data_IF_213345429295
#
_entry.id   IF_213345429295
#
_cell.length_a   1.000
_cell.length_b   1.000
_cell.length_c   1.000
_cell.angle_alpha   90.00
_cell.angle_beta   90.00
_cell.angle_gamma   90.00
#
_symmetry.space_group_name_H-M   'P 1'
#
loop_
_entity.id
_entity.type
_entity.pdbx_description
1 polymer ?
#
# COMPACT_ATOMS: atom_id res chain seq x y z
N UNK A 1 8.77 7.75 21.59
CA UNK A 1 9.67 8.44 21.87
C UNK A 1 10.03 9.73 21.56
N UNK A 2 9.61 10.17 20.62
CA UNK A 2 9.29 11.59 19.87
C UNK A 2 8.62 12.81 21.28
N UNK A 3 7.97 12.39 21.70
CA UNK A 3 7.57 13.02 23.31
C UNK A 3 8.27 13.25 24.47
N UNK A 4 9.32 12.85 24.60
CA UNK A 4 9.96 12.61 26.19
C UNK A 4 9.18 11.92 26.86
N UNK A 5 7.99 10.86 26.65
CA UNK A 5 7.39 9.94 27.91
C UNK A 5 7.76 8.63 28.05
N UNK A 6 9.40 9.55 28.83
CA UNK A 6 10.46 8.34 28.86
C UNK A 6 9.87 7.72 30.31
N UNK A 7 9.25 7.92 31.00
CA UNK A 7 8.58 7.47 31.99
C UNK A 7 7.44 5.89 31.38
N UNK A 8 6.56 5.91 30.52
CA UNK A 8 5.49 5.71 30.09
C UNK A 8 6.55 4.01 29.03
N UNK A 9 7.43 4.77 28.62
CA UNK A 9 8.57 3.86 27.64
C UNK A 9 8.65 2.92 28.80
N UNK A 10 9.53 3.26 30.14
CA UNK A 10 10.05 2.86 31.21
C UNK A 10 8.91 1.25 31.72
N UNK A 11 8.04 1.64 31.75
CA UNK A 11 6.26 1.06 32.53
C UNK A 11 6.08 0.12 31.31
N UNK A 12 6.06 0.60 30.13
CA UNK A 12 5.72 -0.76 29.28
C UNK A 12 6.58 -1.84 28.82
N UNK A 13 7.83 -1.50 28.68
CA UNK A 13 9.20 -2.39 28.80
C UNK A 13 9.47 -3.12 29.86
N UNK A 14 9.06 -2.19 31.18
CA UNK A 14 8.84 -3.29 32.52
C UNK A 14 7.80 -4.40 32.58
N UNK A 15 6.73 -3.93 31.52
CA UNK A 15 5.84 -4.85 31.34
C UNK A 15 6.06 -5.91 30.28
N UNK A 16 6.78 -5.90 29.34
CA UNK A 16 7.45 -6.77 28.65
C UNK A 16 7.15 -6.47 27.52
N UNK A 17 6.89 -5.40 26.80
CA UNK A 17 6.38 -4.85 25.40
C UNK A 17 8.15 -4.42 24.89
N UNK A 18 8.23 -5.24 23.59
CA UNK A 18 8.94 -5.32 23.03
C UNK A 18 8.53 -4.17 21.45
N UNK A 19 9.82 -3.20 20.96
CA UNK A 19 9.67 -2.22 19.42
C UNK A 19 9.45 -3.57 18.69
N UNK A 20 9.35 -4.63 18.62
CA UNK A 20 9.49 -6.27 17.80
C UNK A 20 8.19 -6.08 16.10
N UNK A 21 7.24 -5.23 16.83
CA UNK A 21 5.99 -5.61 15.91
C UNK A 21 5.67 -4.23 15.30
N UNK A 22 6.67 -3.29 15.27
CA UNK A 22 6.26 -2.10 14.69
C UNK A 22 7.20 -1.69 13.76
N UNK A 23 6.96 -0.57 13.01
CA UNK A 23 7.96 0.15 11.57
C UNK A 23 9.35 0.63 12.08
N UNK A 24 9.71 -0.85 13.15
CA UNK A 24 11.36 -0.38 13.63
C UNK A 24 12.15 0.35 12.82
N UNK A 25 12.20 -0.33 11.11
CA UNK A 25 13.36 0.43 10.41
C UNK A 25 12.72 2.24 10.20
N UNK A 26 11.46 2.28 9.88
CA UNK A 26 11.17 3.91 9.77
C UNK A 26 11.52 4.38 11.18
N UNK A 27 11.29 3.91 12.31
CA UNK A 27 11.51 5.05 13.33
C UNK A 27 13.46 5.48 13.39
N UNK A 28 13.68 4.44 13.10
CA UNK A 28 15.00 4.37 12.84
C UNK A 28 15.74 5.25 12.13
N UNK A 29 15.34 5.59 10.80
CA UNK A 29 15.22 6.31 9.87
C UNK A 29 15.02 7.81 9.85
N UNK A 30 13.58 7.62 10.74
CA UNK A 30 13.80 8.94 11.29
C UNK A 30 14.63 9.50 12.65
N UNK A 31 14.97 8.69 13.75
CA UNK A 31 15.67 8.79 14.19
C UNK A 31 17.05 9.60 13.44
N UNK A 32 17.20 9.50 12.24
CA UNK A 32 19.35 9.37 11.95
C UNK A 32 19.05 10.96 10.84
N UNK A 33 17.30 11.35 10.40
CA UNK A 33 16.95 11.99 9.95
C UNK A 33 17.09 13.27 10.95
N UNK A 34 16.55 13.12 12.26
CA UNK A 34 16.68 13.83 13.10
C UNK A 34 18.23 13.89 13.49
N UNK A 35 19.71 13.71 13.41
CA UNK A 35 20.97 13.10 13.63
C UNK A 35 20.63 13.09 15.63
N UNK A 36 19.26 12.47 15.75
CA UNK A 36 19.24 12.01 17.12
C UNK A 36 19.79 10.51 17.46
N UNK A 37 20.88 10.44 18.00
CA UNK A 37 21.95 8.95 18.44
C UNK A 37 21.33 8.82 19.53
N UNK A 38 20.77 9.34 20.46
CA UNK A 38 19.97 8.97 21.87
C UNK A 38 18.53 8.28 21.21
N UNK A 39 18.24 8.51 20.77
CA UNK A 39 16.86 7.87 19.97
C UNK A 39 17.38 6.74 19.49
N UNK A 40 18.16 7.01 18.62
CA UNK A 40 18.73 5.17 18.29
C UNK A 40 19.02 4.02 18.91
N UNK A 41 20.00 4.72 20.27
CA UNK A 41 20.24 3.79 21.39
C UNK A 41 18.70 3.78 22.19
N UNK A 42 17.69 4.72 22.38
CA UNK A 42 16.54 4.16 22.94
C UNK A 42 15.93 2.99 22.19
N UNK A 43 15.83 2.82 20.71
CA UNK A 43 15.09 2.18 19.94
C UNK A 43 16.00 0.46 20.28
N UNK A 44 17.38 0.01 20.50
CA UNK A 44 18.37 -0.85 21.07
C UNK A 44 17.75 -1.11 22.27
N UNK A 45 17.64 -0.42 22.68
CA UNK A 45 17.60 -0.67 24.70
C UNK A 45 16.01 -1.20 24.81
N UNK A 46 15.12 -0.81 24.09
CA UNK A 46 14.00 -2.06 23.66
C UNK A 46 13.83 -2.48 22.96
N UNK A 47 14.70 -3.01 22.71
CA UNK A 47 14.75 -4.29 21.28
C UNK A 47 14.48 -3.95 20.25
N UNK A 48 14.52 -3.03 19.36
CA UNK A 48 14.18 -2.81 18.11
C UNK A 48 15.75 -3.04 17.51
N UNK A 49 15.22 -3.64 16.12
CA UNK A 49 16.37 -3.61 15.02
C UNK A 49 16.45 -2.33 14.30
N UNK A 50 17.55 -1.70 14.51
CA UNK A 50 18.20 -0.57 14.11
C UNK A 50 18.33 -0.53 12.71
N UNK A 51 18.93 -2.05 12.56
CA UNK A 51 19.26 -2.43 10.98
C UNK A 51 18.30 -3.05 10.05
N UNK A 52 17.58 -3.23 10.61
CA UNK A 52 16.26 -2.85 9.46
C UNK A 52 15.96 -2.10 8.34
N UNK A 53 15.59 -2.23 7.36
CA UNK A 53 15.11 -0.80 6.06
C UNK A 53 13.57 -0.59 6.61
N UNK A 54 13.19 0.76 5.97
CA UNK A 54 12.07 0.98 6.50
C UNK A 54 11.16 0.55 4.89
N UNK A 55 10.01 0.81 4.69
CA UNK A 55 9.12 0.24 4.03
C UNK A 55 9.55 0.93 2.78
N UNK A 56 10.62 1.70 2.36
CA UNK A 56 11.34 2.75 1.32
C UNK A 56 12.99 1.69 1.20
N UNK A 57 12.89 0.71 1.40
CA UNK A 57 14.31 0.30 1.42
C UNK A 57 15.15 0.67 2.12
N UNK A 58 15.23 1.80 2.80
CA UNK A 58 15.99 2.64 3.11
C UNK A 58 16.39 2.08 4.32
N UNK A 59 17.68 2.08 4.66
CA UNK A 59 18.23 2.05 6.17
C UNK A 59 18.25 3.14 7.28
N UNK A 60 18.48 3.37 8.34
CA UNK A 60 19.36 4.26 9.11
C UNK A 60 20.50 4.62 8.74
N UNK A 61 21.57 3.87 8.12
CA UNK A 61 22.98 3.55 7.61
C UNK A 61 22.73 5.24 6.60
N UNK A 62 22.19 4.26 5.33
CA UNK A 62 21.99 5.52 4.27
C UNK A 62 21.57 7.03 4.20
N UNK A 63 20.71 7.19 5.42
CA UNK A 63 20.38 8.58 6.18
C UNK A 63 21.35 9.04 6.83
N UNK A 64 22.15 7.95 7.82
CA UNK A 64 23.17 8.51 8.57
C UNK A 64 24.32 9.42 7.61
N UNK A 65 24.66 8.82 6.44
CA UNK A 65 25.60 9.23 5.71
C UNK A 65 25.41 9.98 4.85
N UNK A 66 24.06 10.28 4.15
CA UNK A 66 24.06 11.25 3.69
C UNK A 66 23.84 12.59 4.37
N UNK A 67 23.78 12.78 5.65
CA UNK A 67 23.33 13.84 6.85
C UNK A 67 25.33 13.79 6.87
N UNK A 68 26.18 13.28 6.50
CA UNK A 68 27.53 13.24 7.11
C UNK A 68 27.79 12.63 8.58
N UNK A 69 26.85 12.18 9.26
CA UNK A 69 26.52 12.03 10.67
C UNK A 69 27.74 11.22 11.48
N UNK A 70 28.86 10.84 10.95
CA UNK A 70 29.68 9.99 11.46
C UNK A 70 29.50 9.47 13.01
N UNK A 71 29.41 9.72 13.80
CA UNK A 71 28.97 9.59 15.07
C UNK A 71 27.55 8.23 15.28
N UNK A 72 26.88 8.36 14.55
CA UNK A 72 25.50 7.44 13.86
C UNK A 72 25.55 6.77 13.02
N UNK A 73 27.20 6.78 12.14
CA UNK A 73 27.50 5.64 11.13
C UNK A 73 28.04 4.33 12.07
N UNK A 74 29.56 4.92 13.05
CA UNK A 74 29.67 4.51 13.56
C UNK A 74 28.72 3.17 14.85
N UNK A 75 27.73 4.24 15.46
CA UNK A 75 26.93 3.34 15.80
C UNK A 75 26.04 2.19 15.72
N UNK A 76 25.35 2.49 14.16
CA UNK A 76 24.90 1.32 13.32
C UNK A 76 25.63 0.40 12.79
N UNK A 77 27.24 0.63 12.34
CA UNK A 77 27.88 -0.39 12.01
C UNK A 77 28.18 -1.67 13.37
N UNK A 78 28.69 -0.35 14.75
CA UNK A 78 28.74 -1.23 16.15
C UNK A 78 27.02 -2.34 16.05
N UNK A 79 26.29 -2.07 15.82
CA UNK A 79 25.14 -2.83 15.91
C UNK A 79 24.96 -3.67 14.73
N UNK A 80 25.43 -3.32 13.43
CA UNK A 80 26.08 -4.77 12.42
C UNK A 80 25.20 -4.14 11.17
N UNK A 81 24.91 -3.03 11.07
CA UNK A 81 24.92 -2.60 10.13
C UNK A 81 25.47 -2.79 8.24
N UNK A 82 24.55 -3.14 7.68
CA UNK A 82 25.33 -3.63 6.41
C UNK A 82 26.00 -2.37 4.90
N UNK A 83 26.63 -2.05 4.82
CA UNK A 83 27.10 -0.99 4.61
C UNK A 83 27.00 -1.26 3.01
N UNK A 84 26.68 -2.56 2.56
CA UNK A 84 26.56 -3.37 0.88
C UNK A 84 25.20 -3.61 0.60
N UNK A 85 24.39 -2.97 1.08
CA UNK A 85 22.83 -3.15 1.53
C UNK A 85 22.59 -2.32 0.39
N UNK A 86 21.67 -2.34 -1.13
CA UNK A 86 21.51 -1.52 -2.04
C UNK A 86 20.00 -0.57 -0.75
N UNK A 87 19.72 0.63 -1.35
CA UNK A 87 18.31 1.31 -1.15
C UNK A 87 17.77 0.81 -2.47
N UNK A 88 16.26 1.50 -2.23
CA UNK A 88 15.07 1.64 -3.41
C UNK A 88 15.47 1.33 -5.09
N UNK A 89 16.45 2.90 -4.88
CA UNK A 89 17.52 3.22 -5.84
C UNK A 89 18.29 2.15 -6.35
N UNK A 90 18.91 1.85 -5.79
CA UNK A 90 19.98 0.86 -5.59
C UNK A 90 21.26 1.03 -5.26
N UNK A 91 21.65 2.36 -4.32
CA UNK A 91 22.14 3.10 -3.78
C UNK A 91 23.03 2.33 -2.57
N UNK A 92 23.97 1.68 -2.36
CA UNK A 92 24.45 1.54 -1.29
C UNK A 92 24.97 2.57 -0.25
N UNK A 93 25.44 2.45 0.95
CA UNK A 93 25.89 3.66 1.97
C UNK A 93 27.25 3.82 1.85
N UNK A 94 27.83 3.01 1.02
CA UNK A 94 29.23 3.18 0.45
C UNK A 94 29.26 4.22 -0.83
N UNK A 95 28.38 3.48 -1.71
CA UNK A 95 28.07 4.56 -3.12
C UNK A 95 28.15 5.89 -2.56
N UNK A 96 26.88 6.46 -1.82
CA UNK A 96 26.62 7.47 -1.09
C UNK A 96 27.27 8.30 -0.56
N UNK A 97 28.29 7.96 0.12
CA UNK A 97 29.86 8.43 0.49
C UNK A 97 30.74 8.83 -0.35
N UNK A 98 30.88 7.91 -1.14
CA UNK A 98 31.35 8.12 -2.31
C UNK A 98 31.08 9.26 -3.42
N UNK A 99 30.11 9.43 -3.87
CA UNK A 99 28.90 10.54 -4.68
C UNK A 99 29.37 11.56 -3.58
N UNK A 100 28.90 11.76 -2.78
CA UNK A 100 29.08 12.62 -1.76
C UNK A 100 30.20 13.29 -1.31
N UNK A 101 31.03 12.79 -1.17
CA UNK A 101 32.67 12.89 -1.01
C UNK A 101 33.35 12.78 0.51
N UNK A 102 32.11 12.10 1.50
CA UNK A 102 32.62 11.92 3.10
C UNK A 102 33.45 10.93 3.38
N UNK A 103 34.91 11.55 3.27
CA UNK A 103 36.07 10.94 2.83
C UNK A 103 36.40 10.39 4.52
N UNK A 104 36.29 10.72 5.36
CA UNK A 104 36.23 10.26 6.74
C UNK A 104 34.90 9.06 7.22
N UNK A 105 33.87 9.15 6.23
CA UNK A 105 33.36 7.96 6.72
C UNK A 105 33.50 6.48 5.26
N UNK A 106 34.44 6.99 4.33
CA UNK A 106 34.92 5.85 3.51
C UNK A 106 36.28 5.51 4.38
N UNK A 107 36.67 6.12 4.81
CA UNK A 107 37.95 5.66 5.85
C UNK A 107 37.73 4.68 6.62
N UNK A 108 36.10 5.13 7.63
CA UNK A 108 36.07 4.06 8.40
C UNK A 108 34.94 2.91 8.20
N UNK A 109 34.51 3.11 6.14
CA UNK A 109 34.07 1.70 6.00
C UNK A 109 34.84 0.79 5.84
N UNK A 110 36.32 1.39 4.79
CA UNK A 110 37.30 0.18 4.57
C UNK A 110 37.95 -0.35 5.71
N UNK A 111 37.96 0.65 6.92
CA UNK A 111 38.68 -0.09 8.53
C UNK A 111 37.84 -1.05 8.93
N UNK A 112 36.24 -1.50 8.53
CA UNK A 112 35.53 -2.01 9.21
C UNK A 112 35.83 -3.23 8.33
N UNK A 113 36.35 -2.94 6.87
CA UNK A 113 36.21 -4.59 6.17
C UNK A 113 37.57 -5.67 6.50
N UNK A 114 38.16 -5.33 7.43
CA UNK A 114 39.41 -5.60 7.60
C UNK A 114 39.28 -6.80 8.73
N UNK A 115 38.39 -6.17 9.61
CA UNK A 115 37.95 -7.01 10.93
C UNK A 115 37.06 -8.04 10.62
N UNK A 116 36.85 -8.76 9.72
CA UNK A 116 36.09 -10.05 9.18
C UNK A 116 36.63 -10.79 7.86
N UNK A 117 37.94 -11.24 8.17
CA UNK A 117 38.28 -11.79 7.41
C UNK A 117 38.98 -13.07 7.91
N UNK A 118 38.06 -14.10 8.77
CA UNK A 118 38.44 -15.20 9.83
C UNK A 118 37.11 -16.02 9.54
N UNK A 119 36.75 -16.17 8.63
CA UNK A 119 35.91 -17.86 8.68
C UNK A 119 36.10 -17.95 7.27
N UNK A 120 36.88 -19.37 7.00
CA UNK A 120 36.66 -20.08 6.15
C UNK A 120 37.59 -19.96 4.30
N UNK A 121 38.57 -20.65 4.18
CA UNK A 121 39.22 -20.69 2.96
C UNK A 121 38.41 -21.89 2.49
N UNK A 122 38.32 -21.34 1.09
CA UNK A 122 38.63 -22.46 -0.14
C UNK A 122 38.73 -21.91 -1.46
N UNK A 123 40.17 -21.50 -1.84
CA UNK A 123 40.72 -21.91 -3.14
C UNK A 123 40.14 -21.16 -4.40
N UNK A 124 40.66 -20.39 -5.38
CA UNK A 124 40.70 -19.24 -6.09
C UNK A 124 40.61 -19.84 -7.42
N UNK A 125 39.55 -19.44 -8.83
CA UNK A 125 39.15 -19.67 -9.68
C UNK A 125 39.26 -18.58 -10.61
N UNK A 126 40.52 -18.00 -11.09
CA UNK A 126 40.60 -17.40 -12.49
C UNK A 126 39.43 -16.25 -12.35
N UNK A 127 40.40 -15.29 -12.11
CA UNK A 127 40.26 -13.69 -13.58
C UNK A 127 39.97 -13.87 -14.68
N UNK A 128 38.87 -13.41 -14.89
CA UNK A 128 38.76 -12.43 -16.32
C UNK A 128 37.96 -10.39 -16.29
N UNK A 129 39.19 -10.29 -16.33
CA UNK A 129 38.66 -8.77 -16.28
C UNK A 129 38.44 -8.65 -17.90
N UNK A 130 37.29 -7.77 -17.82
CA UNK A 130 37.03 -7.18 -19.05
C UNK A 130 36.28 -5.73 -18.68
N UNK A 131 37.50 -4.93 -19.06
CA UNK A 131 36.76 -3.26 -19.25
C UNK A 131 35.68 -3.19 -20.32
N UNK A 132 35.13 -1.84 -19.76
CA UNK A 132 34.42 -1.02 -21.11
C UNK A 132 33.24 -0.93 -21.39
N UNK A 133 32.53 0.54 -20.41
CA UNK A 133 31.11 1.03 -20.78
C UNK A 133 30.79 0.65 -22.11
N UNK A 134 29.50 0.65 -22.47
CA UNK A 134 29.49 0.41 -23.07
C UNK A 134 27.62 1.22 -23.28
N UNK A 135 27.37 2.54 -23.69
CA UNK A 135 25.87 3.31 -24.16
C UNK A 135 25.46 2.64 -25.47
N UNK A 136 24.12 2.32 -24.93
CA UNK A 136 23.04 1.16 -26.13
C UNK A 136 21.66 2.57 -26.09
N UNK A 137 21.49 3.35 -27.34
CA UNK A 137 20.90 3.56 -27.99
C UNK A 137 19.42 3.13 -27.62
N UNK A 138 18.55 3.95 -27.82
CA UNK A 138 17.25 4.23 -27.98
C UNK A 138 16.36 3.35 -28.75
N UNK A 139 15.60 2.67 -28.05
CA UNK A 139 14.68 1.58 -29.17
C UNK A 139 13.43 2.08 -29.22
N UNK A 140 13.29 2.44 -30.51
CA UNK A 140 12.18 2.35 -31.25
C UNK A 140 11.59 1.14 -31.92
N UNK A 141 10.10 0.71 -31.44
CA UNK A 141 9.80 -0.34 -31.69
C UNK A 141 9.11 -0.26 -32.90
N UNK A 142 9.08 -1.13 -33.82
CA UNK A 142 8.25 -0.83 -35.07
C UNK A 142 7.02 -1.97 -35.01
N UNK A 143 6.18 -2.36 -35.24
CA UNK A 143 5.20 -2.84 -34.95
C UNK A 143 5.31 -4.32 -36.02
N UNK A 144 5.96 -5.27 -35.96
CA UNK A 144 5.41 -6.16 -37.23
C UNK A 144 3.73 -6.92 -36.98
N UNK A 145 3.30 -6.47 -38.28
CA UNK A 145 2.15 -7.76 -38.09
C UNK A 145 2.29 -7.96 -39.58
N UNK A 146 1.90 -9.62 -39.79
CA UNK A 146 2.06 -10.21 -40.70
C UNK A 146 0.67 -9.54 -41.34
N UNK A 147 -0.02 -9.67 -42.72
CA UNK A 147 -1.46 -10.02 -43.01
C UNK A 147 -1.49 -11.44 -43.57
N UNK A 148 -2.95 -11.47 -43.24
CA UNK A 148 -3.35 -12.78 -43.61
C UNK A 148 -3.58 -13.03 -45.00
N UNK A 149 -3.52 -13.84 -45.96
CA UNK A 149 -4.04 -13.88 -46.99
C UNK A 149 -5.41 -14.78 -46.92
N UNK A 150 -6.15 -13.73 -47.92
CA UNK A 150 -7.22 -14.98 -47.95
C UNK A 150 -7.98 -14.65 -49.50
N UNK A 151 -7.73 -15.75 -50.22
CA UNK A 151 -8.15 -16.29 -51.52
C UNK A 151 -9.21 -15.68 -51.80
N UNK A 152 -9.56 -15.77 -53.66
CA UNK A 152 -11.33 -15.45 -53.88
C UNK A 152 -11.72 -14.63 -54.67
N UNK A 153 -11.02 -14.10 -55.74
CA UNK A 153 -11.71 -14.07 -57.03
C UNK A 153 -12.92 -13.13 -57.46
N UNK A 154 -12.77 -12.10 -58.16
CA UNK A 154 -13.14 -11.91 -60.04
C UNK A 154 -14.79 -10.25 -59.45
N UNK A 155 -13.94 -9.66 -60.47
CA UNK A 155 -14.84 -8.54 -61.37
C UNK A 155 -15.70 -7.72 -60.95
N UNK A 156 -15.56 -6.66 -62.00
CA UNK A 156 -16.48 -5.30 -62.17
C UNK A 156 -16.38 -3.91 -61.35
N UNK A 157 -15.78 -3.47 -62.31
CA UNK A 157 -16.03 -1.92 -62.30
C UNK A 157 -17.48 -1.15 -62.23
N UNK A 158 -17.25 0.36 -61.35
CA UNK A 158 -17.84 1.38 -61.98
C UNK A 158 -17.79 2.27 -60.80
N UNK A 159 -17.85 3.96 -61.04
CA UNK A 159 -17.77 4.86 -60.61
C UNK A 159 -18.57 5.29 -59.22
N UNK A 160 -18.28 6.46 -58.71
CA UNK A 160 -18.93 7.79 -58.12
C UNK A 160 -19.84 7.38 -56.58
N UNK A 161 -18.88 8.11 -55.37
CA UNK A 161 -20.22 9.07 -54.90
C UNK A 161 -20.98 8.32 -53.61
N UNK A 162 -20.78 9.12 -52.33
CA UNK A 162 -21.22 9.51 -51.17
C UNK A 162 -21.74 8.63 -49.92
N UNK A 163 -20.86 8.87 -48.82
CA UNK A 163 -21.87 8.55 -47.40
C UNK A 163 -22.26 7.53 -46.74
N UNK A 164 -21.86 6.66 -46.49
CA UNK A 164 -22.47 6.59 -44.44
C UNK A 164 -21.90 5.42 -43.79
N UNK A 165 -21.38 5.87 -42.65
CA UNK A 165 -21.88 5.01 -41.18
C UNK A 165 -21.27 3.67 -41.20
N UNK A 166 -20.44 2.98 -40.62
CA UNK A 166 -20.87 1.83 -40.09
C UNK A 166 -19.99 2.24 -38.38
N UNK A 167 -20.63 2.40 -37.57
CA UNK A 167 -20.41 2.15 -35.93
C UNK A 167 -19.65 1.27 -35.68
N UNK A 168 -18.28 1.57 -35.37
CA UNK A 168 -17.44 0.57 -34.53
C UNK A 168 -17.76 0.90 -32.91
N UNK A 169 -18.30 -0.48 -32.67
CA UNK A 169 -18.88 -0.82 -30.96
C UNK A 169 -18.39 0.11 -30.35
N UNK A 170 -18.52 0.89 -29.29
CA UNK A 170 -18.14 1.62 -28.07
C UNK A 170 -18.12 0.36 -27.35
N UNK A 171 -17.15 -0.53 -27.14
CA UNK A 171 -16.34 -1.31 -26.04
C UNK A 171 -16.39 -0.52 -24.72
N UNK A 172 -17.27 -0.57 -24.18
CA UNK A 172 -17.02 0.12 -22.53
C UNK A 172 -15.96 0.29 -22.28
N UNK A 173 -15.01 1.50 -21.88
CA UNK A 173 -14.01 1.67 -21.35
C UNK A 173 -13.52 1.05 -19.91
N UNK A 174 -13.62 0.11 -19.30
CA UNK A 174 -13.23 -0.46 -17.84
C UNK A 174 -11.97 0.02 -17.28
N UNK A 175 -11.55 1.44 -17.83
CA UNK A 175 -10.34 1.94 -17.34
C UNK A 175 -10.20 3.03 -16.43
N UNK A 176 -11.13 3.11 -16.04
CA UNK A 176 -11.53 4.28 -14.48
C UNK A 176 -10.66 3.97 -13.82
N UNK A 177 -10.15 2.96 -13.17
CA UNK A 177 -9.29 2.85 -11.92
C UNK A 177 -7.41 2.38 -12.55
N UNK A 178 -7.54 2.80 -14.14
CA UNK A 178 -6.16 2.62 -14.56
C UNK A 178 -5.29 3.92 -14.03
N UNK A 179 -3.93 4.38 -14.17
CA UNK A 179 -2.87 5.32 -14.84
C UNK A 179 -3.83 6.07 -16.05
N UNK A 180 -4.08 5.55 -16.92
CA UNK A 180 -4.12 6.04 -18.36
C UNK A 180 -6.13 6.69 -18.19
N UNK A 181 -6.96 6.18 -17.24
CA UNK A 181 -8.35 6.82 -17.12
C UNK A 181 -8.42 7.74 -16.44
N UNK A 182 -7.17 7.68 -14.96
CA UNK A 182 -7.11 9.16 -14.18
C UNK A 182 -6.52 10.31 -14.74
N UNK A 183 -5.73 10.34 -15.63
CA UNK A 183 -5.26 10.92 -16.35
C UNK A 183 -5.95 11.92 -17.64
N UNK A 184 -6.78 11.19 -18.25
CA UNK A 184 -8.14 11.00 -19.15
C UNK A 184 -8.51 11.87 -18.51
N UNK A 185 -9.29 10.95 -17.48
CA UNK A 185 -10.34 12.31 -16.51
C UNK A 185 -9.54 13.77 -16.80
N UNK A 186 -8.32 14.00 -15.90
CA UNK A 186 -8.24 14.78 -15.50
C UNK A 186 -7.69 16.48 -16.54
N UNK A 187 -7.70 15.75 -17.52
CA UNK A 187 -6.83 16.61 -18.68
C UNK A 187 -8.57 17.78 -19.03
N UNK A 188 -9.91 17.04 -18.66
CA UNK A 188 -10.73 18.07 -18.95
C UNK A 188 -11.55 18.85 -17.45
N UNK A 189 -10.28 19.80 -17.28
CA UNK A 189 -11.46 21.05 -17.02
C UNK A 189 -12.16 21.00 -15.60
N UNK A 190 -10.83 20.95 -14.39
CA UNK A 190 -11.15 21.93 -13.67
C UNK A 190 -11.86 21.59 -12.03
N UNK A 191 -10.93 21.80 -11.36
CA UNK A 191 -10.95 22.02 -9.61
C UNK A 191 -11.77 21.06 -8.98
N UNK A 192 -10.73 20.17 -8.07
CA UNK A 192 -11.04 20.13 -7.01
C UNK A 192 -9.93 19.31 -6.47
N UNK A 193 -9.34 19.96 -5.26
CA UNK A 193 -7.80 19.44 -4.11
C UNK A 193 -8.56 18.71 -2.93
N UNK A 194 -7.56 17.46 -2.77
CA UNK A 194 -8.64 16.51 -1.81
C UNK A 194 -8.40 17.32 -0.01
N UNK A 195 -9.82 17.00 0.39
CA UNK A 195 -10.39 17.05 1.92
C UNK A 195 -10.61 18.74 2.04
N UNK A 196 -12.16 19.19 2.40
CA UNK A 196 -11.69 20.11 3.28
C UNK A 196 -12.05 19.36 4.99
N UNK A 197 -11.70 19.64 5.22
CA UNK A 197 -11.64 20.39 6.78
C UNK A 197 -12.64 21.80 6.79
N UNK A 198 -13.80 21.04 7.42
CA UNK A 198 -14.54 22.39 8.62
C UNK A 198 -15.72 22.33 8.69
N UNK A 199 -16.57 22.42 10.24
CA UNK A 199 -17.21 23.40 10.77
C UNK A 199 -18.53 23.93 9.49
N UNK A 200 -19.41 23.62 10.53
CA UNK A 200 -20.68 24.60 10.21
C UNK A 200 -21.66 25.26 9.45
N UNK A 201 -22.86 25.43 9.79
CA UNK A 201 -23.50 26.41 9.18
C UNK A 201 -24.23 26.51 7.61
N UNK A 202 -25.09 26.39 7.56
CA UNK A 202 -26.35 26.83 6.74
C UNK A 202 -26.41 26.86 5.30
N UNK A 203 -27.45 26.51 4.61
CA UNK A 203 -28.30 26.72 3.12
C UNK A 203 -27.22 26.80 2.22
N UNK A 204 -27.47 25.64 1.30
CA UNK A 204 -27.27 25.64 -0.28
C UNK A 204 -27.90 23.93 -0.44
N UNK A 205 -28.83 23.82 -1.41
CA UNK A 205 -29.04 23.09 -2.75
C UNK A 205 -28.58 21.03 -2.93
N UNK A 206 -29.39 20.75 -2.97
CA UNK A 206 -28.89 19.08 -3.30
C UNK A 206 -28.10 19.29 -4.43
N UNK A 207 -26.35 18.60 -3.50
CA UNK A 207 -24.99 18.15 -4.63
C UNK A 207 -25.77 16.54 -4.44
N UNK A 208 -26.34 15.51 -5.53
CA UNK A 208 -26.21 14.46 -5.78
C UNK A 208 -24.55 14.06 -5.69
N UNK A 209 -24.13 13.85 -4.21
CA UNK A 209 -22.78 13.38 -4.50
C UNK A 209 -23.35 11.63 -4.75
N UNK A 210 -22.75 11.02 -5.24
CA UNK A 210 -23.04 9.48 -5.47
C UNK A 210 -22.46 8.91 -3.80
N UNK A 211 -23.39 8.60 -2.90
CA UNK A 211 -23.60 8.17 -1.51
C UNK A 211 -22.93 6.80 -1.70
N UNK A 212 -21.73 6.25 -1.59
CA UNK A 212 -21.19 5.05 -1.40
C UNK A 212 -22.37 4.03 -0.05
N UNK A 213 -23.50 3.75 -0.69
CA UNK A 213 -24.32 3.16 0.16
C UNK A 213 -23.53 1.89 0.83
N UNK A 214 -23.42 2.05 1.86
CA UNK A 214 -22.80 0.64 2.47
C UNK A 214 -23.64 -0.90 2.11
N UNK A 215 -23.00 -1.72 2.20
CA UNK A 215 -23.03 -3.15 2.01
C UNK A 215 -23.24 -3.63 3.27
N UNK A 216 -24.11 -4.87 3.17
CA UNK A 216 -24.03 -5.69 4.71
C UNK A 216 -24.47 -6.99 3.62
N UNK A 217 -24.17 -8.09 4.68
CA UNK A 217 -24.47 -9.58 4.97
C UNK A 217 -24.96 -9.51 5.46
N UNK A 218 -26.37 -10.20 4.94
CA UNK A 218 -27.66 -11.25 6.13
C UNK A 218 -27.47 -12.71 6.25
N UNK A 219 -27.27 -13.40 6.82
CA UNK A 219 -28.03 -14.57 7.09
C UNK A 219 -28.86 -14.95 8.15
N UNK A 220 -29.44 -16.08 7.79
CA UNK A 220 -30.46 -16.27 8.92
C UNK A 220 -30.11 -18.47 8.87
N UNK A 221 -29.82 -18.43 10.37
CA UNK A 221 -29.73 -20.14 10.88
C UNK A 221 -30.46 -20.89 10.82
N UNK A 222 -31.99 -20.44 10.94
CA UNK A 222 -33.42 -21.09 11.17
C UNK A 222 -34.09 -21.70 9.85
N UNK A 223 -33.23 -21.14 8.52
CA UNK A 223 -33.76 -21.64 7.20
C UNK A 223 -33.20 -22.35 6.35
N UNK A 224 -32.12 -22.99 7.02
CA UNK A 224 -30.77 -24.06 6.87
C UNK A 224 -30.11 -23.38 5.54
N UNK A 225 -30.47 -22.47 4.90
CA UNK A 225 -29.58 -21.57 3.66
C UNK A 225 -27.97 -20.48 4.51
N UNK A 226 -27.35 -21.28 5.04
CA UNK A 226 -25.99 -20.47 5.47
C UNK A 226 -25.58 -19.44 4.40
N UNK A 227 -25.70 -19.40 3.20
CA UNK A 227 -24.67 -18.14 2.50
C UNK A 227 -25.16 -17.14 3.03
N UNK A 228 -24.45 -16.29 3.69
CA UNK A 228 -25.08 -14.90 3.51
C UNK A 228 -25.04 -14.08 2.20
N UNK A 229 -26.28 -13.76 2.13
CA UNK A 229 -26.68 -12.57 1.36
C UNK A 229 -26.40 -10.78 1.19
N UNK A 230 -25.93 -10.81 0.44
CA UNK A 230 -25.59 -9.18 0.03
C UNK A 230 -26.24 -8.38 -0.18
N UNK A 231 -26.43 -7.31 0.71
CA UNK A 231 -27.87 -6.25 0.83
C UNK A 231 -26.76 -4.77 1.20
N UNK A 232 -27.56 -4.08 0.05
CA UNK A 232 -27.57 -2.39 0.25
C UNK A 232 -28.27 -1.96 2.20
N UNK A 233 -27.56 -1.35 2.60
CA UNK A 233 -28.13 -0.42 3.97
C UNK A 233 -28.84 0.23 4.08
N UNK A 234 -30.31 0.07 3.67
CA UNK A 234 -31.63 0.72 4.06
C UNK A 234 -31.58 1.92 4.98
N UNK A 235 -32.24 2.90 4.88
CA UNK A 235 -32.09 4.21 5.88
C UNK A 235 -32.52 4.08 6.98
N UNK A 236 -33.62 2.56 7.17
CA UNK A 236 -34.52 2.46 7.83
C UNK A 236 -34.13 0.95 8.48
N UNK A 237 -33.90 0.59 10.10
CA UNK A 237 -34.18 -0.46 10.37
C UNK A 237 -35.10 -1.58 9.74
N UNK A 238 -36.14 -0.72 10.04
CA UNK A 238 -37.30 -1.31 9.27
C UNK A 238 -37.60 -1.90 7.67
N UNK A 239 -37.31 -1.25 6.65
CA UNK A 239 -36.82 -1.27 5.73
C UNK A 239 -35.86 -2.34 5.29
N UNK A 240 -34.83 -2.20 6.65
CA UNK A 240 -33.81 -3.72 6.43
C UNK A 240 -34.71 -5.12 6.68
N UNK A 241 -35.65 -4.89 7.55
CA UNK A 241 -36.49 -6.55 8.13
C UNK A 241 -37.49 -6.49 6.98
N UNK A 242 -37.67 -5.81 6.24
CA UNK A 242 -38.78 -6.01 5.04
C UNK A 242 -37.92 -6.20 3.82
N UNK A 243 -36.86 -6.16 3.80
CA UNK A 243 -36.26 -6.62 2.25
C UNK A 243 -35.19 -7.76 3.22
N UNK A 244 -34.35 -7.55 4.38
CA UNK A 244 -34.38 -9.37 4.15
C UNK A 244 -35.59 -10.32 4.35
N UNK A 245 -36.64 -9.62 5.18
CA UNK A 245 -37.39 -11.09 4.80
C UNK A 245 -37.95 -11.21 3.62
N UNK A 246 -38.08 -10.43 2.29
CA UNK A 246 -38.31 -10.77 1.04
C UNK A 246 -37.16 -11.65 0.73
N UNK A 247 -36.04 -11.19 0.76
CA UNK A 247 -34.88 -12.10 0.52
C UNK A 247 -34.48 -13.50 1.02
N UNK A 248 -35.05 -13.99 2.52
CA UNK A 248 -34.67 -15.12 3.72
C UNK A 248 -36.08 -15.55 3.50
N UNK A 249 -37.40 -15.20 2.32
CA UNK A 249 -38.52 -16.21 2.83
C UNK A 249 -39.43 -16.27 4.37
N UNK A 250 -39.00 -15.35 4.85
CA UNK A 250 -39.48 -15.23 6.88
C UNK A 250 -39.61 -13.93 6.79
N UNK A 251 -40.34 -13.57 8.09
CA UNK A 251 -40.84 -11.75 8.11
C UNK A 251 -39.40 -12.05 9.64
N UNK A 252 -38.17 -11.78 9.66
CA UNK A 252 -37.59 -11.25 11.18
C UNK A 252 -38.04 -10.05 11.62
N UNK A 253 -37.98 -10.36 13.00
CA UNK A 253 -38.56 -10.10 14.20
C UNK A 253 -37.25 -8.76 15.14
N UNK A 254 -35.81 -9.67 14.81
CA UNK A 254 -34.57 -8.79 15.70
C UNK A 254 -33.42 -9.61 14.68
N UNK A 255 -32.38 -8.40 14.71
CA UNK A 255 -31.15 -8.32 13.90
C UNK A 255 -29.96 -8.62 14.94
N UNK A 256 -29.20 -9.27 14.66
CA UNK A 256 -28.33 -9.95 15.94
C UNK A 256 -27.01 -9.77 14.63
N UNK A 257 -26.00 -9.73 15.72
CA UNK A 257 -24.42 -10.00 15.53
C UNK A 257 -24.51 -11.40 15.20
N UNK A 258 -22.87 -11.37 14.15
CA UNK A 258 -22.27 -13.03 14.07
C UNK A 258 -22.45 -13.56 15.82
N UNK A 259 -22.16 -12.79 16.92
CA UNK A 259 -21.73 -12.75 18.46
C UNK A 259 -22.98 -13.10 19.11
N UNK A 260 -24.14 -12.62 19.04
CA UNK A 260 -25.65 -13.24 19.43
C UNK A 260 -26.45 -11.42 19.49
N UNK A 261 -25.09 -10.48 19.60
CA UNK A 261 -25.41 -9.14 20.48
C UNK A 261 -26.93 -8.56 19.36
N UNK A 262 -27.89 -8.21 19.90
CA UNK A 262 -29.40 -7.42 19.68
C UNK A 262 -28.87 -5.83 19.26
N UNK A 263 -29.15 -5.87 17.89
CA UNK A 263 -28.80 -4.29 17.21
C UNK A 263 -30.17 -3.21 17.08
N UNK A 264 -30.73 -2.64 17.75
CA UNK A 264 -31.50 -1.96 17.78
C UNK A 264 -31.62 -0.42 16.84
N UNK A 265 -30.52 -0.12 16.70
CA UNK A 265 -30.33 0.91 15.88
C UNK A 265 -29.49 0.98 14.63
N UNK A 266 -29.49 1.67 13.31
CA UNK A 266 -29.39 1.54 11.88
C UNK A 266 -27.80 2.17 12.05
N UNK A 267 -27.22 2.97 12.94
CA UNK A 267 -26.39 4.05 13.14
C UNK A 267 -24.91 3.26 13.77
N UNK A 268 -25.31 1.85 14.24
CA UNK A 268 -24.18 1.51 14.41
C UNK A 268 -23.67 0.47 13.77
N UNK A 269 -24.74 0.09 12.34
CA UNK A 269 -24.04 -1.09 11.47
C UNK A 269 -22.89 -0.11 10.49
N UNK A 270 -22.12 -0.94 10.24
CA UNK A 270 -20.55 -0.54 9.58
C UNK A 270 -20.98 -1.01 7.90
N UNK A 271 -20.31 -0.83 6.67
CA UNK A 271 -20.23 -1.22 5.48
C UNK A 271 -19.25 -2.64 5.87
N UNK A 272 -19.80 -3.61 5.39
CA UNK A 272 -19.46 -5.00 5.61
C UNK A 272 -19.13 -5.67 6.63
N UNK A 273 -20.35 -5.12 7.61
CA UNK A 273 -21.09 -5.59 8.34
C UNK A 273 -21.70 -7.51 8.26
N UNK A 274 -22.14 -8.23 9.42
CA UNK A 274 -22.63 -9.79 9.07
C UNK A 274 -23.87 -9.15 10.14
N UNK A 275 -24.86 -9.34 9.60
CA UNK A 275 -26.18 -9.46 10.35
C UNK A 275 -26.83 -10.79 10.13
N UNK A 276 -27.57 -11.20 11.65
CA UNK A 276 -28.44 -12.40 11.91
C UNK A 276 -29.39 -11.98 12.01
N UNK A 277 -30.42 -12.67 10.89
CA UNK A 277 -31.90 -12.52 11.49
C UNK A 277 -32.65 -13.47 11.42
N UNK A 278 -33.33 -13.67 12.84
CA UNK A 278 -34.22 -14.48 13.76
C UNK A 278 -35.56 -13.77 13.45
N UNK A 279 -36.53 -14.85 13.54
CA UNK A 279 -37.65 -14.93 13.86
C UNK A 279 -38.11 -15.39 14.84
N UNK A 280 -38.64 -14.58 15.62
CA UNK A 280 -39.06 -15.09 17.56
C UNK A 280 -39.45 -16.20 17.65
N UNK A 281 -39.21 -17.79 17.52
CA UNK A 281 -39.82 -18.62 17.70
C UNK A 281 -38.80 -19.98 18.09
N UNK A 282 -38.07 -19.31 19.50
CA UNK A 282 -37.86 -20.37 20.83
C UNK A 282 -39.45 -20.51 20.97
N UNK A 283 -39.76 -22.22 20.71
CA UNK A 283 -41.23 -22.18 21.40
C UNK A 283 -40.88 -22.56 23.37
N UNK A 284 -41.72 -22.74 23.90
CA UNK A 284 -43.10 -23.41 24.38
C UNK A 284 -44.23 -22.98 24.04
#
# INVERSE_FOLDING_TARGET
MLGGHESVAKLLVDNGASISSGDVGQFSVIAAEQNNLNLLKDIVRYGGDVTCPNSSENTALHVAVSEDNLEIVKFLLGEGAHMDKPDMLGWTARDLADQQGHEEIKRLFESHKEGKADTVIAIPEKVQVHHGIRFLGRFTSEPNIRPASRDGSMDGSWSQHHSQVRQRRRTSNNFHNSLFGIISTAHNGEKGLPFPITNNNQSARPRNNPIIQSRVTISCPEVGESTGKLLLLPASLQELLEVAGKKLGFMPKKILTKEGAEIDDIDVIRDGDHLVFSSDSRGV
#
